data_IF_686608015767
#
_entry.id   IF_686608015767
#
_cell.length_a   1.000
_cell.length_b   1.000
_cell.length_c   1.000
_cell.angle_alpha   90.00
_cell.angle_beta   90.00
_cell.angle_gamma   90.00
#
_symmetry.space_group_name_H-M   'P 1'
#
loop_
_entity.id
_entity.type
_entity.pdbx_description
1 polymer ?
#
# COMPACT_ATOMS: atom_id res chain seq x y z
N UNK A 1 -16.26 2.09 28.67
CA UNK A 1 -16.24 3.37 27.91
C UNK A 1 -17.66 3.57 27.43
N UNK A 2 -17.62 4.69 27.48
CA UNK A 2 -18.72 5.56 26.27
C UNK A 2 -18.65 4.52 25.01
N UNK A 3 -19.45 4.29 23.94
CA UNK A 3 -19.40 3.77 22.80
C UNK A 3 -18.86 5.00 21.71
N UNK A 4 -19.25 6.11 22.25
CA UNK A 4 -18.56 7.39 21.18
C UNK A 4 -17.30 7.66 21.57
N UNK A 5 -17.08 7.76 23.00
CA UNK A 5 -15.46 8.18 23.11
C UNK A 5 -14.25 6.44 22.61
N UNK A 6 -15.14 5.56 22.25
CA UNK A 6 -14.38 3.83 21.56
C UNK A 6 -14.30 4.53 20.33
N UNK A 7 -15.50 4.82 19.38
CA UNK A 7 -15.11 5.05 18.26
C UNK A 7 -14.52 6.13 17.97
N UNK A 8 -14.54 7.23 18.85
CA UNK A 8 -13.23 8.36 18.33
C UNK A 8 -11.68 8.13 18.76
N UNK A 9 -11.62 7.28 19.30
CA UNK A 9 -10.22 6.33 19.62
C UNK A 9 -9.67 5.71 18.84
N UNK A 10 -10.86 4.91 18.34
CA UNK A 10 -10.67 4.21 16.71
C UNK A 10 -10.29 5.10 16.00
N UNK A 11 -11.19 6.04 15.47
CA UNK A 11 -10.87 7.26 14.21
C UNK A 11 -9.23 7.87 14.46
N UNK A 12 -8.80 7.93 15.51
CA UNK A 12 -7.61 8.93 16.11
C UNK A 12 -6.81 8.27 15.77
N UNK A 13 -6.98 6.57 15.82
CA UNK A 13 -5.96 5.80 15.80
C UNK A 13 -6.02 5.29 14.33
N UNK A 14 -6.41 4.77 13.34
CA UNK A 14 -6.75 4.99 11.89
C UNK A 14 -5.91 5.84 11.47
N UNK A 15 -6.33 7.11 11.83
CA UNK A 15 -5.69 8.29 11.57
C UNK A 15 -4.22 8.34 11.67
N UNK A 16 -3.73 8.13 12.77
CA UNK A 16 -2.11 7.43 13.07
C UNK A 16 -1.68 6.16 12.22
N UNK A 17 -2.83 4.60 11.90
CA UNK A 17 -2.14 4.44 11.06
C UNK A 17 -1.52 4.73 10.09
N UNK A 18 -3.00 5.24 9.16
CA UNK A 18 -2.58 6.13 7.98
C UNK A 18 -1.47 6.86 7.70
N UNK A 19 -1.15 8.11 8.75
CA UNK A 19 -0.24 8.83 8.72
C UNK A 19 1.16 7.99 8.66
N UNK A 20 0.97 6.96 9.89
CA UNK A 20 1.98 6.23 9.47
C UNK A 20 2.92 4.79 8.02
N UNK A 21 1.73 4.71 8.16
CA UNK A 21 1.51 3.80 6.29
C UNK A 21 2.22 4.70 5.43
N UNK A 22 2.10 6.46 5.74
CA UNK A 22 2.17 7.12 4.56
C UNK A 22 3.60 7.14 4.57
N UNK A 23 4.38 7.52 5.98
CA UNK A 23 6.07 7.35 5.63
C UNK A 23 6.83 6.25 5.21
N UNK A 24 6.01 4.86 5.50
CA UNK A 24 6.86 4.15 5.03
C UNK A 24 6.73 3.18 3.88
N UNK A 25 5.34 4.01 2.67
CA UNK A 25 5.37 3.54 1.36
C UNK A 25 5.54 5.03 0.52
N UNK A 26 5.60 6.49 1.10
CA UNK A 26 5.92 7.37 -0.08
C UNK A 26 7.65 6.56 -0.03
N UNK A 27 8.45 6.03 0.45
CA UNK A 27 9.68 5.29 -0.63
C UNK A 27 9.36 4.32 -1.71
N UNK A 28 8.49 3.75 -1.63
CA UNK A 28 8.81 2.69 -2.43
C UNK A 28 7.65 3.45 -4.03
N UNK A 29 6.89 4.59 -3.82
CA UNK A 29 6.44 4.91 -4.87
C UNK A 29 7.26 6.42 -5.53
N UNK A 30 8.19 7.08 -4.26
CA UNK A 30 9.11 8.33 -5.16
C UNK A 30 10.79 7.88 -5.26
N UNK A 31 10.83 6.66 -4.56
CA UNK A 31 12.49 6.53 -4.37
C UNK A 31 13.36 6.71 -5.72
N UNK A 32 12.88 6.24 -6.51
CA UNK A 32 13.48 6.44 -7.86
C UNK A 32 13.60 7.84 -8.09
N UNK A 33 12.59 8.68 -8.71
CA UNK A 33 13.42 10.34 -9.07
C UNK A 33 13.57 10.67 -8.33
N UNK A 34 13.95 9.93 -7.09
CA UNK A 34 14.73 10.96 -5.79
C UNK A 34 16.23 10.52 -6.19
N UNK A 35 16.39 9.54 -6.45
CA UNK A 35 18.15 8.86 -6.11
C UNK A 35 18.38 9.30 -7.45
N UNK A 36 17.59 9.24 -8.93
CA UNK A 36 18.31 9.73 -10.06
C UNK A 36 18.20 11.05 -10.14
N UNK A 37 17.94 12.06 -9.18
CA UNK A 37 17.97 13.35 -8.99
C UNK A 37 16.63 13.95 -10.11
N UNK A 38 15.96 13.46 -10.61
CA UNK A 38 15.28 13.95 -11.41
C UNK A 38 13.97 14.86 -10.66
N UNK A 39 13.77 14.75 -9.10
CA UNK A 39 12.68 15.17 -8.31
C UNK A 39 13.80 15.85 -7.30
N UNK A 40 13.58 17.03 -6.35
CA UNK A 40 14.18 17.03 -5.23
C UNK A 40 13.17 16.18 -4.18
N UNK A 41 14.00 16.11 -3.06
CA UNK A 41 12.93 15.06 -1.71
C UNK A 41 11.63 15.72 -1.18
N UNK A 42 11.82 17.10 -0.99
CA UNK A 42 10.76 17.89 -0.05
C UNK A 42 9.48 17.77 -1.99
N UNK A 43 10.11 18.03 -2.65
CA UNK A 43 8.74 18.15 -3.74
C UNK A 43 8.20 17.12 -4.07
N UNK A 44 8.85 15.73 -4.06
CA UNK A 44 8.64 14.57 -4.26
C UNK A 44 7.78 13.94 -3.16
N UNK A 45 7.70 14.36 -2.13
CA UNK A 45 6.88 13.90 -0.62
C UNK A 45 5.66 14.72 -0.63
N UNK A 46 5.49 15.84 -1.65
CA UNK A 46 4.34 16.71 -1.21
C UNK A 46 3.47 16.55 -2.83
N UNK A 47 4.29 16.09 -3.80
CA UNK A 47 3.61 15.57 -4.71
C UNK A 47 3.25 14.38 -4.62
N UNK A 48 3.45 13.58 -3.83
CA UNK A 48 3.00 12.10 -3.72
C UNK A 48 1.98 12.08 -2.24
N UNK A 49 1.79 13.13 -1.65
CA UNK A 49 0.59 13.41 -1.00
C UNK A 49 -0.22 14.27 -1.71
N UNK A 50 -0.43 15.09 -2.16
CA UNK A 50 -1.19 15.21 -3.17
C UNK A 50 -2.11 13.91 -3.72
N UNK A 51 -1.25 13.22 -4.58
CA UNK A 51 -1.62 12.24 -5.47
C UNK A 51 -2.41 10.93 -4.80
N UNK A 52 -1.25 11.02 -3.67
CA UNK A 52 -2.23 9.84 -2.62
C UNK A 52 -3.72 10.04 -2.33
N UNK A 53 -3.89 11.34 -1.89
CA UNK A 53 -5.07 12.32 -1.54
C UNK A 53 -6.22 11.87 -2.58
N UNK A 54 -5.75 12.69 -3.84
CA UNK A 54 -6.71 12.69 -4.87
C UNK A 54 -6.94 10.95 -4.79
N UNK A 55 -5.72 10.05 -4.90
CA UNK A 55 -6.04 8.40 -4.85
C UNK A 55 -7.31 7.95 -4.27
N UNK A 56 -7.57 8.18 -3.13
CA UNK A 56 -8.44 7.60 -2.26
C UNK A 56 -9.62 8.62 -2.31
N UNK A 57 -9.82 9.70 -3.29
CA UNK A 57 -10.86 9.56 -3.96
C UNK A 57 -11.66 9.15 -4.80
N UNK A 58 -10.56 8.37 -5.92
CA UNK A 58 -10.51 7.36 -7.05
C UNK A 58 -11.62 6.33 -6.89
N UNK A 59 -11.41 5.23 -6.03
CA UNK A 59 -11.95 4.21 -5.74
C UNK A 59 -12.28 4.05 -4.20
N UNK A 60 -13.28 2.96 -4.12
CA UNK A 60 -13.49 2.26 -2.31
C UNK A 60 -13.88 1.52 -2.43
N UNK A 61 -12.85 0.24 -3.90
CA UNK A 61 -13.17 -1.05 -3.68
C UNK A 61 -12.49 -1.94 -2.89
N UNK A 62 -11.39 -1.06 -2.33
CA UNK A 62 -9.95 -1.97 -1.11
C UNK A 62 -11.28 -1.72 0.01
N UNK A 63 -12.02 -0.70 0.66
CA UNK A 63 -12.26 -0.40 1.71
C UNK A 63 -13.60 -1.28 1.96
N UNK A 64 -14.35 -1.94 0.64
CA UNK A 64 -15.36 -3.10 0.70
C UNK A 64 -14.36 -4.53 0.85
N UNK A 65 -12.82 -4.53 0.47
CA UNK A 65 -12.77 -6.25 0.43
C UNK A 65 -11.76 -6.40 1.66
N UNK A 66 -11.86 -5.05 2.66
CA UNK A 66 -10.96 -4.99 4.03
C UNK A 66 -12.54 -5.26 5.05
N UNK A 67 -13.69 -4.35 4.82
CA UNK A 67 -14.75 -4.77 5.56
C UNK A 67 -15.71 -6.23 4.43
N UNK A 68 -15.49 -6.04 3.82
CA UNK A 68 -16.27 -7.75 3.47
C UNK A 68 -15.88 -9.16 3.15
N UNK A 69 -15.95 -9.76 4.37
CA UNK A 69 -16.31 -11.44 4.70
C UNK A 69 -14.58 -11.24 5.09
N UNK A 70 -13.70 -11.27 5.62
CA UNK A 70 -12.57 -11.76 6.57
C UNK A 70 -12.88 -12.13 7.72
N UNK A 71 -13.25 -10.85 8.32
CA UNK A 71 -14.11 -11.38 9.79
C UNK A 71 -16.10 -11.82 9.10
N UNK A 72 -16.19 -12.71 9.90
CA UNK A 72 -17.83 -13.03 9.86
C UNK A 72 -18.67 -11.87 10.65
N UNK A 73 -19.40 -11.61 9.82
CA UNK A 73 -20.46 -10.37 9.99
C UNK A 73 -21.67 -11.16 10.03
N UNK A 74 -22.84 -10.75 10.68
CA UNK A 74 -24.18 -11.28 10.63
C UNK A 74 -24.72 -12.05 11.76
N UNK A 75 -25.84 -12.37 11.65
CA UNK A 75 -26.82 -12.89 12.62
C UNK A 75 -26.78 -13.46 12.85
N UNK A 76 -26.09 -14.51 12.79
CA UNK A 76 -25.13 -16.02 13.05
C UNK A 76 -23.80 -15.73 13.28
N UNK A 77 -23.01 -14.34 13.41
CA UNK A 77 -21.95 -13.70 13.61
C UNK A 77 -21.79 -13.07 15.03
N UNK A 78 -20.50 -13.02 15.67
CA UNK A 78 -20.22 -12.21 16.80
C UNK A 78 -20.16 -10.89 16.32
N UNK A 79 -20.69 -9.88 16.77
CA UNK A 79 -20.50 -8.14 16.72
C UNK A 79 -19.08 -8.32 17.21
N UNK A 80 -18.62 -7.38 15.61
CA UNK A 80 -17.72 -7.27 16.04
C UNK A 80 -17.31 -5.52 16.43
N UNK A 81 -16.94 -5.25 18.13
CA UNK A 81 -17.14 -4.22 19.14
C UNK A 81 -15.93 -3.42 18.40
N UNK A 82 -16.08 -2.08 18.36
CA UNK A 82 -14.64 -1.23 18.65
C UNK A 82 -13.67 -1.27 19.46
N UNK A 83 -13.37 -1.73 20.35
CA UNK A 83 -12.51 -2.90 21.08
C UNK A 83 -11.67 -3.80 20.33
N UNK A 84 -11.72 -4.54 19.67
CA UNK A 84 -11.45 -5.63 18.33
C UNK A 84 -10.24 -4.88 17.43
N UNK A 85 -11.24 -3.99 17.03
CA UNK A 85 -10.95 -3.18 15.83
C UNK A 85 -9.95 -2.24 16.65
N UNK A 86 -9.58 -1.19 17.53
CA UNK A 86 -8.95 -0.86 18.27
C UNK A 86 -7.67 -1.67 18.71
N UNK A 87 -7.89 -3.09 19.36
CA UNK A 87 -6.31 -4.22 19.42
C UNK A 87 -6.13 -4.03 18.34
N UNK A 88 -6.77 -4.50 17.48
CA UNK A 88 -6.15 -5.08 15.67
C UNK A 88 -5.51 -3.65 15.26
N UNK A 89 -6.08 -2.49 15.20
CA UNK A 89 -5.39 -1.16 14.89
C UNK A 89 -4.15 -0.80 15.69
N UNK A 90 -3.93 -1.34 17.10
CA UNK A 90 -2.89 -1.31 18.25
C UNK A 90 -2.08 -2.07 17.04
N UNK A 91 -2.15 -3.22 17.22
CA UNK A 91 -1.39 -4.48 16.92
C UNK A 91 -0.35 -4.06 15.23
N UNK A 92 -1.33 -3.96 14.44
CA UNK A 92 -0.66 -3.27 13.24
C UNK A 92 0.36 -2.10 12.96
N UNK A 93 0.06 -1.10 13.90
CA UNK A 93 0.53 0.50 14.72
C UNK A 93 1.50 -0.40 15.03
N UNK A 94 1.93 -1.00 16.35
CA UNK A 94 3.10 -1.43 16.56
C UNK A 94 4.22 -2.30 16.29
N UNK A 95 3.85 -2.92 14.87
CA UNK A 95 3.92 -4.16 14.32
C UNK A 95 5.23 -3.13 12.95
N UNK A 96 3.98 -2.09 12.29
CA UNK A 96 4.95 -1.32 11.47
C UNK A 96 5.91 0.27 12.07
N UNK A 97 5.76 -0.14 13.47
CA UNK A 97 6.70 0.92 14.04
C UNK A 97 7.91 0.21 14.51
N UNK A 98 7.49 -0.91 14.67
CA UNK A 98 8.86 -1.69 15.20
C UNK A 98 9.82 -2.42 14.01
N UNK A 99 8.76 -2.27 13.20
CA UNK A 99 9.66 -2.86 11.34
C UNK A 99 10.08 -1.43 11.19
N UNK A 100 9.46 -0.45 10.68
CA UNK A 100 10.08 0.83 10.30
C UNK A 100 11.86 1.17 11.53
N UNK A 101 11.64 1.05 12.73
CA UNK A 101 12.81 1.20 13.70
C UNK A 101 13.94 0.11 13.08
N UNK A 102 13.65 -0.59 12.93
CA UNK A 102 14.18 -1.72 12.41
C UNK A 102 15.01 -1.64 10.73
N UNK A 103 14.37 -0.20 10.19
CA UNK A 103 14.16 -0.51 8.80
C UNK A 103 14.27 -1.90 7.79
N UNK A 104 13.49 -2.80 8.27
CA UNK A 104 12.94 -3.97 7.74
C UNK A 104 11.50 -3.49 6.78
N UNK A 105 11.48 -3.80 5.08
CA UNK A 105 10.89 -3.30 5.24
C UNK A 105 9.55 -4.53 5.02
N UNK A 106 8.66 -3.98 5.53
CA UNK A 106 6.95 -4.45 5.82
C UNK A 106 6.07 -4.19 5.81
N UNK A 107 4.42 -4.68 4.99
CA UNK A 107 3.58 -4.49 4.18
C UNK A 107 2.60 -4.08 5.22
N UNK A 108 2.18 -2.97 4.91
CA UNK A 108 0.75 -2.33 6.21
C UNK A 108 -0.10 -2.67 6.11
N UNK A 109 -0.67 -3.57 4.89
CA UNK A 109 -1.57 -4.04 4.74
C UNK A 109 -1.61 -5.25 5.29
N UNK A 110 -0.60 -6.34 5.23
CA UNK A 110 -0.43 -7.23 5.97
C UNK A 110 0.05 -7.07 7.21
N UNK A 111 0.07 -6.08 8.38
CA UNK A 111 0.08 -6.06 9.23
C UNK A 111 -0.95 -5.28 10.13
N UNK A 112 -2.33 -4.88 9.28
CA UNK A 112 -3.78 -4.36 9.14
C UNK A 112 -4.44 -5.92 9.70
N UNK A 113 -4.18 -6.49 8.66
CA UNK A 113 -4.93 -8.10 8.72
C UNK A 113 -4.51 -8.54 9.58
N UNK A 114 -2.93 -8.88 9.56
CA UNK A 114 -2.67 -9.65 10.69
C UNK A 114 -2.92 -9.06 12.16
N UNK A 115 -2.77 -7.83 12.65
CA UNK A 115 -3.32 -7.32 13.62
C UNK A 115 -5.81 -7.57 13.89
N UNK A 116 -6.03 -7.02 12.94
CA UNK A 116 -7.44 -7.33 12.77
C UNK A 116 -7.81 -8.87 12.82
N UNK A 117 -7.30 -9.55 12.30
CA UNK A 117 -7.20 -11.20 12.55
C UNK A 117 -6.91 -11.29 14.17
N UNK A 118 -5.90 -11.17 14.53
CA UNK A 118 -5.47 -11.86 15.38
C UNK A 118 -6.30 -10.86 17.00
N UNK A 119 -6.67 -10.05 16.36
CA UNK A 119 -8.10 -9.31 17.77
C UNK A 119 -9.12 -10.19 17.66
N UNK A 120 -9.65 -10.47 16.64
CA UNK A 120 -11.09 -11.40 16.51
C UNK A 120 -10.83 -12.85 16.90
N UNK A 121 -9.51 -12.96 16.52
CA UNK A 121 -9.06 -14.81 17.08
C UNK A 121 -9.09 -14.47 18.82
N UNK A 122 -8.86 -13.62 19.47
CA UNK A 122 -8.30 -13.97 20.62
C UNK A 122 -9.99 -12.70 21.33
N UNK A 123 -10.48 -11.80 20.77
CA UNK A 123 -11.77 -11.62 21.32
C UNK A 123 -12.93 -12.34 21.37
N UNK A 124 -12.97 -13.68 20.50
CA UNK A 124 -14.09 -14.18 19.33
C UNK A 124 -13.49 -15.63 19.43
N UNK A 125 -12.64 -15.78 18.80
CA UNK A 125 -11.96 -16.87 18.87
C UNK A 125 -11.85 -17.76 17.15
N UNK A 126 -11.52 -18.40 17.14
CA UNK A 126 -11.21 -19.03 15.45
C UNK A 126 -12.14 -18.83 14.58
N UNK A 127 -13.51 -19.21 14.80
CA UNK A 127 -14.63 -19.21 13.93
C UNK A 127 -15.04 -18.40 14.02
N UNK A 128 -14.53 -17.00 14.59
CA UNK A 128 -14.61 -15.38 13.40
C UNK A 128 -13.91 -15.42 13.02
N UNK A 129 -12.89 -15.87 12.00
CA UNK A 129 -12.08 -15.88 10.63
C UNK A 129 -12.85 -16.65 9.44
N UNK A 130 -13.13 -16.05 8.35
CA UNK A 130 -13.19 -16.92 7.03
C UNK A 130 -12.00 -16.85 6.41
N UNK A 131 -11.79 -18.36 6.88
CA UNK A 131 -10.41 -18.45 6.29
C UNK A 131 -10.47 -19.05 3.99
N UNK A 132 -11.51 -19.19 3.80
CA UNK A 132 -11.94 -19.01 2.51
C UNK A 132 -11.28 -17.88 2.07
N UNK A 133 -11.71 -16.89 2.77
CA UNK A 133 -12.12 -14.91 2.33
C UNK A 133 -10.59 -14.87 2.10
N UNK A 134 -10.30 -15.14 3.31
CA UNK A 134 -8.90 -14.97 4.15
C UNK A 134 -7.83 -15.34 2.97
N UNK A 135 -7.76 -16.37 2.08
CA UNK A 135 -6.95 -16.91 1.68
C UNK A 135 -7.07 -16.43 0.08
N UNK A 136 -8.22 -15.97 -0.40
CA UNK A 136 -8.72 -15.72 -2.07
C UNK A 136 -8.01 -13.88 -1.67
N UNK A 137 -8.52 -13.42 -1.12
CA UNK A 137 -8.28 -11.98 -1.01
C UNK A 137 -7.42 -11.33 -0.43
N UNK A 138 -6.09 -12.39 0.73
CA UNK A 138 -5.18 -11.89 1.24
C UNK A 138 -4.00 -13.10 0.33
N UNK A 139 -4.47 -14.22 1.24
CA UNK A 139 -2.90 -14.91 0.78
C UNK A 139 -2.63 -15.16 -0.36
N UNK A 140 -3.75 -15.49 -1.13
CA UNK A 140 -3.15 -15.78 -3.22
C UNK A 140 -2.85 -14.30 -3.91
N UNK A 141 -3.42 -13.24 -3.11
CA UNK A 141 -2.64 -11.93 -4.28
C UNK A 141 -1.41 -11.73 -3.53
N UNK A 142 -1.02 -11.91 -2.08
CA UNK A 142 -0.06 -11.61 -1.94
C UNK A 142 1.09 -12.32 -2.05
N UNK A 143 1.36 -13.51 -2.76
CA UNK A 143 2.12 -14.77 -3.13
C UNK A 143 2.21 -14.27 -4.55
N UNK A 144 0.93 -14.20 -5.69
CA UNK A 144 0.76 -14.07 -6.88
C UNK A 144 1.62 -12.25 -7.22
N UNK A 145 1.25 -11.59 -6.62
CA UNK A 145 1.20 -9.85 -6.54
C UNK A 145 2.63 -10.07 -7.00
N UNK A 146 3.61 -10.51 -6.23
CA UNK A 146 5.08 -10.34 -6.58
C UNK A 146 5.99 -10.66 -7.80
N UNK A 147 5.29 -12.06 -8.10
CA UNK A 147 5.38 -12.78 -9.67
C UNK A 147 4.95 -11.97 -10.28
N UNK A 148 3.89 -11.57 -10.63
CA UNK A 148 3.07 -10.72 -11.58
C UNK A 148 3.69 -9.43 -11.80
N UNK A 149 4.24 -8.16 -11.18
CA UNK A 149 4.58 -7.31 -11.27
C UNK A 149 5.69 -7.43 -11.52
N UNK A 150 6.84 -8.86 -11.19
CA UNK A 150 8.37 -9.00 -11.34
C UNK A 150 8.24 -9.61 -13.36
N UNK A 151 6.99 -10.11 -13.53
CA UNK A 151 6.80 -10.44 -14.80
C UNK A 151 6.83 -9.28 -15.52
N UNK A 152 5.79 -8.57 -15.37
CA UNK A 152 5.35 -6.80 -16.34
C UNK A 152 6.74 -6.08 -16.15
N UNK A 153 7.29 -5.83 -14.84
CA UNK A 153 8.20 -5.03 -14.75
C UNK A 153 9.43 -5.16 -15.82
N UNK A 154 9.86 -6.53 -15.57
CA UNK A 154 10.91 -6.99 -17.10
C UNK A 154 10.53 -6.95 -18.75
N UNK A 155 8.74 -7.63 -18.94
CA UNK A 155 9.02 -6.98 -19.80
C UNK A 155 8.24 -5.32 -20.08
N UNK A 156 8.24 -4.56 -19.48
CA UNK A 156 8.11 -2.96 -19.83
C UNK A 156 9.55 -2.50 -19.76
N UNK A 157 10.22 -3.50 -18.95
CA UNK A 157 11.71 -2.44 -19.25
C UNK A 157 12.27 -2.98 -20.18
N UNK A 158 12.28 -4.47 -20.54
CA UNK A 158 12.19 -4.70 -22.01
C UNK A 158 12.09 -3.99 -23.28
N UNK A 159 10.92 -3.78 -23.18
CA UNK A 159 10.26 -3.23 -24.61
C UNK A 159 10.70 -1.25 -24.46
N UNK A 160 11.12 -0.71 -23.19
CA UNK A 160 11.45 0.48 -22.82
C UNK A 160 12.77 0.62 -23.52
N UNK A 161 14.01 -0.33 -23.35
CA UNK A 161 15.02 -1.01 -24.27
C UNK A 161 15.05 -1.02 -25.48
N UNK A 162 14.33 -1.87 -25.69
CA UNK A 162 13.77 -1.77 -27.36
C UNK A 162 13.62 -0.69 -28.38
N UNK A 163 12.68 0.41 -27.33
CA UNK A 163 12.06 1.04 -28.27
C UNK A 163 12.80 2.66 -27.99
N UNK A 164 13.85 2.78 -27.18
CA UNK A 164 14.89 3.63 -27.03
C UNK A 164 16.32 3.27 -27.11
N UNK A 165 16.59 2.02 -28.01
CA UNK A 165 17.64 1.86 -28.54
C UNK A 165 18.03 2.38 -29.89
N UNK A 166 19.29 3.61 -29.66
CA UNK A 166 19.35 4.17 -31.01
C UNK A 166 20.61 3.74 -31.04
N UNK A 167 21.04 3.66 -32.41
CA UNK A 167 22.28 3.41 -33.05
C UNK A 167 22.67 4.55 -33.54
N UNK A 168 24.35 4.64 -33.58
CA UNK A 168 24.62 5.42 -34.68
C UNK A 168 24.78 5.00 -36.34
N UNK A 169 24.38 5.68 -36.91
CA UNK A 169 24.47 4.94 -37.85
C UNK A 169 25.63 4.66 -38.72
N UNK A 170 26.63 5.57 -38.24
CA UNK A 170 28.17 5.65 -39.06
C UNK A 170 28.78 4.68 -38.42
N UNK A 171 29.25 4.48 -37.16
CA UNK A 171 29.70 3.76 -36.17
C UNK A 171 29.35 2.59 -35.25
N UNK A 172 27.67 2.48 -35.74
CA UNK A 172 27.13 1.01 -35.11
C UNK A 172 26.60 1.10 -33.78
N UNK A 173 27.82 1.83 -32.70
CA UNK A 173 27.61 2.20 -31.39
C UNK A 173 26.23 2.74 -30.99
N UNK A 174 26.30 2.85 -29.75
CA UNK A 174 24.83 2.93 -29.14
C UNK A 174 25.21 3.93 -28.61
N UNK A 175 24.08 5.52 -29.27
CA UNK A 175 24.22 6.43 -29.10
C UNK A 175 23.67 6.96 -27.72
N UNK A 176 24.71 7.63 -26.72
CA UNK A 176 24.44 7.57 -25.07
C UNK A 176 23.17 8.36 -25.43
N UNK A 177 22.35 7.52 -24.49
CA UNK A 177 20.72 7.93 -24.19
C UNK A 177 20.80 9.95 -23.70
N UNK A 178 20.41 10.93 -24.04
CA UNK A 178 19.81 11.66 -23.84
C UNK A 178 18.89 11.76 -22.60
N UNK A 179 19.50 11.77 -21.28
CA UNK A 179 18.74 11.56 -19.63
C UNK A 179 17.90 12.28 -20.07
N UNK A 180 17.47 13.56 -20.85
CA UNK A 180 16.21 14.25 -20.56
C UNK A 180 15.10 13.69 -20.64
N UNK A 181 15.21 13.28 -21.36
CA UNK A 181 13.45 12.17 -21.57
C UNK A 181 13.08 11.35 -20.68
N UNK A 182 13.82 10.57 -19.97
CA UNK A 182 13.85 9.67 -18.98
C UNK A 182 13.81 10.37 -17.64
N UNK A 183 14.20 11.33 -17.45
CA UNK A 183 14.14 12.44 -15.91
C UNK A 183 12.30 12.92 -16.13
N UNK A 184 11.72 13.63 -17.30
CA UNK A 184 10.26 13.41 -16.81
C UNK A 184 8.98 12.28 -17.13
N UNK A 185 9.89 11.44 -17.83
CA UNK A 185 9.51 9.79 -17.54
C UNK A 185 8.95 9.55 -15.94
N UNK A 186 10.64 9.37 -15.73
CA UNK A 186 10.16 8.72 -14.22
C UNK A 186 9.48 9.68 -13.24
N UNK A 187 9.47 10.73 -13.41
CA UNK A 187 8.75 11.19 -12.88
C UNK A 187 7.13 11.64 -13.26
N UNK A 188 6.58 11.34 -13.70
CA UNK A 188 5.41 11.10 -14.68
C UNK A 188 4.94 9.67 -14.38
N UNK A 189 5.74 8.76 -14.58
CA UNK A 189 5.46 7.22 -13.74
C UNK A 189 5.49 6.71 -12.19
N UNK A 190 6.38 7.50 -11.60
CA UNK A 190 6.37 7.61 -9.92
C UNK A 190 5.29 8.30 -9.63
N UNK A 191 4.72 9.15 -10.47
CA UNK A 191 3.15 10.10 -9.81
C UNK A 191 2.25 9.04 -10.36
N UNK A 192 1.89 8.43 -11.31
CA UNK A 192 0.62 7.55 -11.32
C UNK A 192 1.07 6.43 -10.47
N UNK A 193 2.27 6.13 -10.08
CA UNK A 193 2.38 5.06 -8.63
C UNK A 193 2.11 5.31 -7.32
N UNK A 194 2.12 6.30 -7.19
CA UNK A 194 1.64 7.17 -5.81
C UNK A 194 0.06 7.90 -6.10
N UNK A 195 -0.74 7.68 -7.07
CA UNK A 195 -2.06 8.04 -7.41
C UNK A 195 -2.54 6.47 -7.35
N UNK A 196 -2.14 5.77 -7.70
CA UNK A 196 -3.00 4.01 -7.69
C UNK A 196 -2.05 3.51 -6.02
N UNK A 197 -1.45 3.34 -5.42
CA UNK A 197 -0.85 4.03 -4.27
C UNK A 197 -2.59 4.26 -3.21
N UNK A 198 -2.43 5.71 -3.36
CA UNK A 198 -3.67 6.22 -2.71
C UNK A 198 -5.10 5.59 -3.25
N UNK A 199 -5.17 4.90 -4.14
CA UNK A 199 -6.37 4.01 -4.34
C UNK A 199 -6.84 2.85 -3.79
N UNK A 200 -5.28 2.18 -3.41
CA UNK A 200 -5.32 1.07 -2.68
C UNK A 200 -5.07 2.02 -0.60
N UNK A 201 -3.97 2.03 -0.89
CA UNK A 201 -3.76 2.46 1.17
C UNK A 201 -4.85 3.41 1.53
N UNK A 202 -5.19 4.42 1.11
CA UNK A 202 -6.26 5.22 1.63
C UNK A 202 -7.48 4.10 2.45
N UNK A 203 -8.03 3.17 1.42
CA UNK A 203 -9.53 2.31 1.23
C UNK A 203 -8.71 1.59 2.61
N UNK A 204 -7.63 1.08 2.79
CA UNK A 204 -8.01 -0.17 4.16
C UNK A 204 -7.85 0.31 5.42
N UNK A 205 -8.23 1.63 5.93
CA UNK A 205 -8.41 2.31 7.17
C UNK A 205 -9.90 2.96 6.76
N UNK A 206 -10.65 3.36 5.74
CA UNK A 206 -12.28 3.29 5.77
C UNK A 206 -12.94 2.28 5.26
N UNK A 207 -12.47 1.09 5.03
CA UNK A 207 -12.84 -0.49 5.48
C UNK A 207 -12.89 -0.85 6.67
#
# INVERSE_FOLDING_TARGET
MDITFMVALVIALALFFDFTNGFHDTANAMATPIATGAIKPKTAVALAAILNLVGAFLSTEVAKTVSGGIIREGSDAVPITPDIIFAGLMGAILWNMITWLKGLPSSSSHALFGGLIGAAIAGIGFSSVNVETLLQKVILPAIFAPVIAGIVAYLCTKLAYALTARHDPETGDKLTQKRGGFRTGQIFTSSLVALAHGTNDAQKTMG
#
